data_IF_164114266327
#
_entry.id   IF_164114266327
#
_cell.length_a   1.000
_cell.length_b   1.000
_cell.length_c   1.000
_cell.angle_alpha   90.00
_cell.angle_beta   90.00
_cell.angle_gamma   90.00
#
_symmetry.space_group_name_H-M   'P 1'
#
loop_
_entity.id
_entity.type
_entity.pdbx_description
1 polymer ?
#
# COMPACT_ATOMS: atom_id res chain seq x y z
N UNK A 1 -40.61 24.98 24.68
CA UNK A 1 -40.20 24.58 23.24
C UNK A 1 -39.26 25.40 22.74
N UNK A 2 -38.46 24.87 23.44
CA UNK A 2 -36.78 26.07 22.87
C UNK A 2 -35.73 25.06 23.08
N UNK A 3 -34.97 24.01 22.23
CA UNK A 3 -33.73 23.22 21.65
C UNK A 3 -33.97 22.64 20.73
N UNK A 4 -33.79 23.98 19.58
CA UNK A 4 -33.64 23.52 18.20
C UNK A 4 -32.82 24.39 17.30
N UNK A 5 -31.68 24.90 18.14
CA UNK A 5 -30.27 24.80 17.21
C UNK A 5 -29.60 23.77 16.58
N UNK A 6 -29.72 23.30 15.07
CA UNK A 6 -29.46 22.19 14.74
C UNK A 6 -28.09 22.00 14.43
N UNK A 7 -27.20 21.90 14.94
CA UNK A 7 -25.76 20.87 14.75
C UNK A 7 -25.06 21.37 13.90
N UNK A 8 -24.86 22.94 13.91
CA UNK A 8 -23.73 23.46 13.21
C UNK A 8 -22.73 22.91 13.25
N UNK A 9 -22.40 22.84 14.83
CA UNK A 9 -20.71 22.29 14.72
C UNK A 9 -19.99 21.12 13.95
N UNK A 10 -21.77 19.84 14.51
CA UNK A 10 -21.08 18.13 13.72
C UNK A 10 -21.11 18.58 11.77
N UNK A 11 -21.44 19.28 11.33
CA UNK A 11 -21.58 20.08 10.33
C UNK A 11 -20.43 20.49 9.76
N UNK A 12 -19.60 20.96 10.54
CA UNK A 12 -18.42 21.71 10.53
C UNK A 12 -17.54 20.67 10.29
N UNK A 13 -17.59 19.48 11.65
CA UNK A 13 -16.52 18.74 11.92
C UNK A 13 -16.51 17.39 10.65
N UNK A 14 -17.97 17.26 10.46
CA UNK A 14 -18.28 16.23 9.19
C UNK A 14 -17.32 16.82 8.08
N UNK A 15 -17.73 18.16 7.61
CA UNK A 15 -16.66 19.02 6.65
C UNK A 15 -14.85 18.88 6.45
N UNK A 16 -14.85 18.88 7.77
CA UNK A 16 -13.91 18.91 8.01
C UNK A 16 -12.87 17.52 7.71
N UNK A 17 -13.73 16.48 8.17
CA UNK A 17 -12.88 14.78 7.92
C UNK A 17 -13.24 14.48 6.20
N UNK A 18 -14.35 14.93 5.86
CA UNK A 18 -14.40 14.84 4.35
C UNK A 18 -13.48 15.30 3.55
N UNK A 19 -13.20 16.89 3.88
CA UNK A 19 -12.04 17.54 2.79
C UNK A 19 -10.96 16.51 2.92
N UNK A 20 -10.22 16.25 4.44
CA UNK A 20 -9.03 15.78 4.38
C UNK A 20 -9.12 14.29 4.19
N UNK A 21 -10.29 13.57 4.18
CA UNK A 21 -10.37 12.22 3.07
C UNK A 21 -10.41 12.49 1.52
N UNK A 22 -10.98 13.71 0.91
CA UNK A 22 -10.34 14.23 -0.85
C UNK A 22 -9.08 14.36 -0.84
N UNK A 23 -8.38 15.29 0.28
CA UNK A 23 -6.96 15.23 -0.26
C UNK A 23 -6.42 14.32 0.32
N UNK A 24 -6.42 13.44 1.17
CA UNK A 24 -5.61 12.11 0.73
C UNK A 24 -5.83 11.50 0.14
N UNK A 25 -7.21 10.63 -0.85
CA UNK A 25 -7.66 10.86 -1.90
C UNK A 25 -6.67 11.12 -3.58
N UNK A 26 -6.71 12.40 -3.29
CA UNK A 26 -5.80 13.47 -4.54
C UNK A 26 -4.24 13.13 -4.58
N UNK A 27 -3.76 12.90 -3.00
CA UNK A 27 -2.47 12.44 -2.58
C UNK A 27 -2.31 11.76 -3.62
N UNK A 28 -2.69 10.13 -2.70
CA UNK A 28 -2.85 8.85 -3.32
C UNK A 28 -2.73 8.66 -5.49
N UNK A 29 -3.70 9.88 -5.42
CA UNK A 29 -3.63 9.40 -6.93
C UNK A 29 -2.26 10.18 -7.69
N UNK A 30 -2.06 11.62 -7.20
CA UNK A 30 -0.89 12.00 -7.47
C UNK A 30 0.30 11.06 -7.70
N UNK A 31 0.53 10.07 -6.27
CA UNK A 31 1.70 9.14 -6.43
C UNK A 31 1.12 8.10 -7.41
N UNK A 32 0.10 7.39 -7.60
CA UNK A 32 -0.33 6.30 -9.03
C UNK A 32 0.38 6.88 -9.94
N UNK A 33 1.03 8.11 -10.49
CA UNK A 33 1.08 8.47 -11.35
C UNK A 33 2.65 8.52 -11.34
N UNK A 34 3.62 8.81 -10.22
CA UNK A 34 4.93 8.56 -10.24
C UNK A 34 5.57 7.38 -10.59
N UNK A 35 6.04 7.21 -11.38
CA UNK A 35 6.80 5.85 -11.86
C UNK A 35 7.90 5.80 -10.72
N UNK A 36 8.34 4.34 -10.36
CA UNK A 36 9.63 3.95 -10.19
C UNK A 36 10.96 4.41 -10.79
N UNK A 37 11.63 4.77 -10.13
CA UNK A 37 13.17 5.69 -11.47
C UNK A 37 13.66 3.88 -11.77
N UNK A 38 13.68 4.22 -13.08
CA UNK A 38 14.66 2.75 -14.46
C UNK A 38 13.32 2.04 -14.77
N UNK A 39 12.17 2.02 -14.43
CA UNK A 39 11.68 1.73 -15.35
C UNK A 39 10.65 2.52 -16.71
N UNK A 40 10.91 2.00 -17.69
CA UNK A 40 9.73 2.32 -18.92
C UNK A 40 8.45 2.28 -19.17
N UNK A 41 7.68 2.65 -18.40
CA UNK A 41 6.63 2.93 -18.63
C UNK A 41 5.76 2.96 -19.74
N UNK A 42 6.30 3.18 -20.79
CA UNK A 42 5.75 2.58 -22.40
C UNK A 42 5.70 0.82 -22.27
N UNK A 43 6.86 0.42 -22.36
CA UNK A 43 7.40 -0.65 -22.09
C UNK A 43 6.47 -1.69 -21.05
N UNK A 44 6.10 -0.97 -19.69
CA UNK A 44 5.33 -1.81 -19.17
C UNK A 44 3.97 -1.27 -19.36
N UNK A 45 3.16 -0.43 -20.06
CA UNK A 45 1.82 -0.63 -20.34
C UNK A 45 1.64 -1.73 -21.40
N UNK A 46 2.46 -1.96 -22.39
CA UNK A 46 3.00 -2.94 -23.37
C UNK A 46 2.82 -4.38 -22.44
N UNK A 47 3.46 -4.61 -21.83
CA UNK A 47 3.58 -5.79 -20.68
C UNK A 47 2.18 -5.85 -20.67
N UNK A 48 1.79 -4.83 -20.02
CA UNK A 48 0.00 -5.24 -19.06
C UNK A 48 -0.84 -5.64 -20.14
N UNK A 49 -0.70 -5.28 -21.39
CA UNK A 49 -1.63 -5.22 -22.65
C UNK A 49 -1.65 -6.64 -23.39
N UNK A 50 -0.38 -7.24 -22.92
CA UNK A 50 -0.12 -8.52 -22.95
C UNK A 50 -0.73 -9.66 -22.05
N UNK A 51 -0.74 -9.36 -20.89
CA UNK A 51 -1.11 -9.71 -19.41
C UNK A 51 -2.51 -9.24 -19.37
N UNK A 52 -3.10 -8.96 -20.13
CA UNK A 52 -4.55 -8.31 -20.00
C UNK A 52 -5.39 -9.90 -19.54
N UNK A 53 -6.68 -9.89 -18.56
CA UNK A 53 -7.15 -11.17 -18.10
C UNK A 53 -6.54 -12.05 -17.08
N UNK A 54 -5.28 -11.99 -16.98
CA UNK A 54 -4.55 -12.77 -16.49
C UNK A 54 -4.76 -12.12 -14.96
N UNK A 55 -4.34 -13.16 -13.63
CA UNK A 55 -4.25 -12.64 -11.92
C UNK A 55 -3.54 -11.06 -11.80
N UNK A 56 -2.62 -10.55 -12.59
CA UNK A 56 -2.17 -9.69 -12.85
C UNK A 56 -3.29 -8.45 -12.66
N UNK A 57 -4.02 -8.77 -13.73
CA UNK A 57 -4.81 -7.61 -14.22
C UNK A 57 -5.89 -7.42 -12.78
N UNK A 58 -6.29 -8.65 -12.18
CA UNK A 58 -6.98 -8.57 -10.79
C UNK A 58 -5.98 -7.69 -9.80
N UNK A 59 -4.93 -8.11 -10.16
CA UNK A 59 -3.54 -7.57 -8.64
C UNK A 59 -3.97 -5.91 -9.25
N UNK A 60 -3.89 -5.51 -10.47
CA UNK A 60 -4.28 -4.18 -10.64
C UNK A 60 -5.23 -3.26 -10.71
N UNK A 61 -6.14 -4.28 -10.43
CA UNK A 61 -7.55 -3.70 -10.26
C UNK A 61 -7.79 -3.12 -8.36
N UNK A 62 -6.80 -4.23 -7.91
CA UNK A 62 -6.75 -3.54 -6.15
C UNK A 62 -5.69 -2.79 -5.76
N UNK A 63 -4.31 -2.46 -6.69
CA UNK A 63 -3.67 -0.83 -6.65
C UNK A 63 -4.17 -0.33 -7.19
N UNK A 64 -5.45 0.19 -7.47
CA UNK A 64 -5.85 1.78 -8.58
C UNK A 64 -5.19 1.76 -9.83
N UNK A 65 -4.38 0.67 -10.53
CA UNK A 65 -4.09 0.96 -11.64
C UNK A 65 -2.61 1.82 -11.20
N UNK A 66 -2.07 1.80 -10.38
CA UNK A 66 -0.72 1.82 -9.86
C UNK A 66 0.40 1.07 -10.57
N UNK A 67 -0.23 -0.67 -10.44
CA UNK A 67 0.51 -1.72 -11.00
C UNK A 67 1.04 -1.48 -12.44
N UNK A 68 -0.10 -1.11 -12.79
CA UNK A 68 0.15 -0.89 -14.49
C UNK A 68 1.02 0.23 -15.34
N UNK A 69 1.61 1.09 -13.90
CA UNK A 69 2.33 2.39 -14.57
C UNK A 69 3.75 1.97 -13.29
N UNK A 70 3.48 0.52 -12.68
CA UNK A 70 4.73 0.44 -11.80
C UNK A 70 5.35 1.89 -10.89
N UNK A 71 3.89 2.31 -10.11
CA UNK A 71 4.38 3.59 -9.80
C UNK A 71 5.26 3.47 -8.45
N UNK A 72 4.96 4.37 -7.97
CA UNK A 72 6.23 4.13 -6.01
C UNK A 72 4.94 3.62 -5.19
N UNK A 73 3.72 3.80 -5.78
CA UNK A 73 2.52 2.77 -4.98
C UNK A 73 2.06 1.59 -5.45
N UNK A 74 2.93 0.89 -6.29
CA UNK A 74 2.38 -0.52 -6.79
C UNK A 74 2.34 -1.58 -6.33
N UNK A 75 2.87 -1.79 -4.73
CA UNK A 75 2.25 -2.96 -3.95
C UNK A 75 1.38 -2.83 -3.84
N UNK A 76 0.60 -1.21 -3.23
CA UNK A 76 -0.30 -0.65 -2.94
C UNK A 76 -0.44 -0.97 -1.37
N UNK A 77 -1.08 -1.09 -0.64
CA UNK A 77 -1.42 -1.60 1.01
C UNK A 77 -1.56 -2.59 1.18
N UNK A 78 -1.19 -3.81 0.19
CA UNK A 78 -1.68 -5.31 0.30
C UNK A 78 -0.62 -6.01 0.95
N UNK A 79 0.65 -5.31 1.29
CA UNK A 79 1.60 -6.01 2.44
C UNK A 79 1.02 -5.80 4.05
N UNK A 80 0.16 -4.52 4.10
CA UNK A 80 -0.37 -3.98 5.40
C UNK A 80 -0.96 -5.71 5.74
N UNK A 81 -2.29 -5.67 4.29
CA UNK A 81 -3.23 -6.42 4.42
C UNK A 81 -2.67 -7.95 4.79
N UNK A 82 -1.72 -8.29 4.08
CA UNK A 82 -1.30 -9.98 4.52
C UNK A 82 -0.37 -10.18 5.94
N UNK A 83 0.04 -9.09 6.10
CA UNK A 83 0.51 -8.60 7.47
C UNK A 83 -0.37 -8.86 8.90
N UNK A 84 -1.88 -8.21 8.79
CA UNK A 84 -2.41 -7.89 9.42
C UNK A 84 -3.49 -9.38 9.66
N UNK A 85 -3.57 -10.40 8.80
CA UNK A 85 -4.03 -11.15 8.58
C UNK A 85 -3.44 -12.37 8.89
N UNK A 86 -1.90 -12.70 8.60
CA UNK A 86 -0.83 -13.36 9.27
C UNK A 86 -0.72 -13.32 10.77
N UNK A 87 -0.88 -12.16 11.42
CA UNK A 87 -0.42 -11.74 12.46
C UNK A 87 -2.30 -12.45 13.28
N UNK A 88 -3.12 -11.49 12.26
CA UNK A 88 -4.55 -12.33 13.22
C UNK A 88 -4.66 -13.86 13.17
N UNK A 89 -4.03 -14.74 12.21
CA UNK A 89 -4.07 -16.23 12.05
C UNK A 89 -2.86 -16.73 13.28
N UNK A 90 -1.70 -15.84 13.63
CA UNK A 90 -1.03 -16.13 14.32
C UNK A 90 -1.56 -16.26 15.80
N UNK A 91 -2.39 -15.36 16.24
CA UNK A 91 -2.83 -14.86 17.43
C UNK A 91 -4.21 -16.37 17.70
N UNK A 92 -4.23 -17.28 16.85
CA UNK A 92 -5.44 -18.30 16.81
C UNK A 92 -4.55 -19.58 17.59
N UNK A 93 -3.31 -19.41 16.95
CA UNK A 93 -2.13 -20.40 16.97
C UNK A 93 -0.84 -20.47 18.29
N UNK A 94 -0.78 -18.90 18.48
CA UNK A 94 -0.07 -18.39 19.96
C UNK A 94 -0.53 -18.27 20.79
N UNK A 95 -0.30 -18.54 22.04
CA UNK A 95 -0.73 -18.09 23.27
C UNK A 95 -0.78 -16.78 23.64
N UNK A 96 0.91 -16.70 23.97
CA UNK A 96 1.13 -15.14 24.25
C UNK A 96 0.35 -13.79 23.32
N UNK A 97 -0.10 -14.52 22.02
CA UNK A 97 -0.74 -13.19 20.96
C UNK A 97 -2.09 -13.15 21.03
N UNK A 98 -2.39 -14.71 21.53
CA UNK A 98 -3.62 -14.78 22.07
C UNK A 98 -4.47 -14.17 23.26
N UNK A 99 -3.15 -13.87 24.13
CA UNK A 99 -3.87 -12.91 25.46
C UNK A 99 -3.11 -11.57 25.15
N UNK A 100 -2.38 -11.35 24.37
CA UNK A 100 -2.49 -9.65 23.60
C UNK A 100 -3.91 -9.25 23.12
N UNK A 101 -4.10 -10.18 22.81
CA UNK A 101 -5.93 -9.76 22.03
C UNK A 101 -6.55 -9.95 22.44
N UNK A 102 -7.02 -10.64 23.52
CA UNK A 102 -7.83 -11.20 24.52
C UNK A 102 -7.75 -10.01 25.54
N UNK A 103 -6.39 -10.17 26.74
CA UNK A 103 -6.52 -9.25 27.62
C UNK A 103 -6.15 -7.70 27.33
N UNK A 104 -5.55 -7.57 26.03
CA UNK A 104 -4.96 -6.25 25.79
C UNK A 104 -6.37 -5.43 25.43
N UNK A 105 -6.53 -4.61 26.23
CA UNK A 105 -7.55 -3.50 25.96
C UNK A 105 -6.93 -2.44 24.77
N UNK A 106 -7.12 -1.04 24.98
CA UNK A 106 -6.35 0.37 24.24
C UNK A 106 -4.71 -0.42 23.93
N UNK A 107 -3.83 -0.59 25.04
CA UNK A 107 -2.97 -0.52 24.87
C UNK A 107 -1.94 -2.43 24.55
N UNK A 108 -3.29 -3.50 24.56
CA UNK A 108 -2.64 -4.78 23.48
C UNK A 108 -2.96 -4.57 22.14
N UNK A 109 -4.03 -4.06 21.80
CA UNK A 109 -4.31 -3.08 20.58
C UNK A 109 -3.55 -2.68 19.73
N UNK A 110 -2.61 -1.65 20.32
CA UNK A 110 -0.95 -1.13 19.93
C UNK A 110 0.02 -1.81 20.13
N UNK A 111 0.22 -2.38 20.81
CA UNK A 111 1.65 -3.57 20.71
C UNK A 111 1.15 -4.66 19.29
N UNK A 112 -0.13 -4.86 18.79
CA UNK A 112 -0.50 -5.75 18.08
C UNK A 112 -0.26 -5.00 16.86
N UNK A 113 -0.81 -4.03 16.41
CA UNK A 113 -0.85 -3.03 15.67
C UNK A 113 0.87 -2.88 14.91
N UNK A 114 1.72 -2.68 16.45
CA UNK A 114 3.07 -2.12 16.14
C UNK A 114 3.86 -3.46 15.15
N UNK A 115 3.36 -4.40 15.82
CA UNK A 115 4.14 -5.86 15.42
C UNK A 115 3.50 -6.08 13.76
N UNK A 116 2.01 -5.59 13.47
CA UNK A 116 1.75 -5.95 12.19
C UNK A 116 2.81 -4.77 11.11
N UNK A 117 3.13 -3.42 11.60
CA UNK A 117 3.44 -2.59 11.02
C UNK A 117 5.14 -2.81 10.58
N UNK A 118 5.86 -3.67 11.75
CA UNK A 118 7.13 -4.64 11.27
C UNK A 118 6.94 -5.69 10.18
N UNK A 119 6.16 -6.26 10.61
CA UNK A 119 5.91 -7.49 9.63
C UNK A 119 5.40 -6.75 8.22
N UNK A 120 4.77 -5.95 8.16
CA UNK A 120 4.48 -4.98 6.62
C UNK A 120 5.69 -4.78 6.26
N UNK A 121 6.64 -4.19 6.61
CA UNK A 121 8.05 -3.84 6.39
C UNK A 121 8.70 -4.94 5.79
N UNK A 122 8.92 -6.22 6.66
CA UNK A 122 9.61 -7.10 5.81
C UNK A 122 8.75 -7.76 5.15
N UNK A 123 7.70 -8.09 5.13
CA UNK A 123 6.47 -8.55 3.38
C UNK A 123 6.86 -7.55 2.52
N UNK A 124 6.98 -6.34 2.82
CA UNK A 124 6.96 -5.46 1.57
C UNK A 124 8.60 -5.69 1.27
N UNK A 125 9.44 -5.58 1.89
CA UNK A 125 10.83 -5.50 1.68
C UNK A 125 11.01 -7.02 0.38
N UNK A 126 10.30 -8.02 1.05
CA UNK A 126 10.94 -9.33 0.28
C UNK A 126 9.79 -9.53 -1.18
N UNK A 127 9.16 -9.01 -1.18
CA UNK A 127 8.01 -8.91 -2.43
C UNK A 127 8.52 -7.72 -3.45
N UNK A 128 8.93 -6.37 -2.69
CA UNK A 128 9.64 -5.42 -3.50
C UNK A 128 11.03 -5.75 -4.42
N UNK A 129 11.75 -6.93 -3.68
CA UNK A 129 12.62 -7.24 -4.35
C UNK A 129 12.50 -8.62 -4.87
N UNK A 130 11.50 -9.42 -4.91
CA UNK A 130 11.12 -10.05 -5.70
C UNK A 130 10.37 -9.78 -6.95
N UNK A 131 9.66 -8.48 -6.65
CA UNK A 131 9.40 -7.90 -7.95
C UNK A 131 10.57 -6.98 -8.70
N UNK A 132 11.10 -6.43 -8.31
CA UNK A 132 12.32 -5.31 -8.71
C UNK A 132 13.43 -6.66 -9.53
N UNK A 133 13.36 -7.97 -9.42
CA UNK A 133 14.21 -9.13 -10.06
C UNK A 133 13.61 -9.76 -10.85
N UNK A 134 12.19 -10.11 -10.85
CA UNK A 134 11.25 -10.38 -11.43
C UNK A 134 11.30 -9.52 -13.05
N UNK A 135 11.07 -8.02 -12.60
CA UNK A 135 11.05 -7.32 -13.51
C UNK A 135 12.29 -6.72 -14.18
N UNK A 136 13.28 -6.80 -14.06
CA UNK A 136 14.27 -6.75 -14.46
C UNK A 136 14.93 -7.71 -15.51
N UNK A 137 14.18 -9.01 -15.43
CA UNK A 137 14.13 -10.19 -16.36
C UNK A 137 13.05 -9.93 -17.38
N UNK A 138 12.10 -9.13 -17.24
CA UNK A 138 11.23 -8.90 -18.02
C UNK A 138 11.46 -8.22 -19.19
N UNK A 139 11.84 -8.58 -20.91
CA UNK A 139 11.44 -8.19 -21.75
C UNK A 139 10.44 -7.75 -22.97
N UNK A 140 9.66 -7.12 -23.19
CA UNK A 140 8.77 -6.68 -24.27
C UNK A 140 9.38 -6.54 -25.22
N UNK A 141 9.47 -7.55 -26.21
CA UNK A 141 10.06 -6.90 -28.14
C UNK A 141 11.47 -7.18 -27.55
N UNK A 142 11.99 -5.88 -28.46
CA UNK A 142 13.23 -5.38 -28.25
C UNK A 142 13.31 -4.23 -27.26
N UNK A 143 12.63 -4.54 -26.66
CA UNK A 143 13.48 -3.26 -25.18
C UNK A 143 12.98 -3.57 -24.02
N UNK A 144 14.23 -3.96 -23.12
CA UNK A 144 13.73 -4.00 -21.49
C UNK A 144 12.89 -3.48 -20.59
N UNK A 145 11.93 -3.53 -19.80
CA UNK A 145 11.11 -3.00 -19.08
C UNK A 145 11.76 -1.87 -18.19
N UNK A 146 13.06 -2.37 -17.72
CA UNK A 146 14.24 -1.73 -16.74
C UNK A 146 15.36 -1.46 -17.48
N UNK A 147 15.37 0.19 -17.72
CA UNK A 147 16.45 0.85 -18.80
C UNK A 147 17.69 0.63 -18.21
N UNK A 148 18.34 0.42 -16.92
CA UNK A 148 19.42 0.08 -16.56
C UNK A 148 19.38 -1.41 -15.74
N UNK A 149 19.05 -2.06 -16.17
CA UNK A 149 19.27 -3.73 -15.36
C UNK A 149 20.81 -3.95 -14.67
N UNK A 150 20.27 -4.07 -13.03
CA UNK A 150 21.21 -4.33 -12.50
C UNK A 150 20.94 -4.26 -10.97
N UNK A 151 22.20 -4.56 -10.07
CA UNK A 151 21.87 -4.24 -8.56
C UNK A 151 21.52 -3.25 -7.95
N UNK A 152 22.30 -1.96 -8.57
CA UNK A 152 21.93 -0.71 -8.44
C UNK A 152 20.32 -0.16 -8.47
N UNK A 153 19.42 -0.51 -9.57
CA UNK A 153 17.85 -1.07 -9.82
C UNK A 153 17.47 -1.81 -8.79
N UNK A 154 17.34 -2.58 -8.31
CA UNK A 154 16.86 -3.59 -7.65
C UNK A 154 17.30 -2.62 -6.48
N UNK A 155 17.83 -2.08 -5.72
CA UNK A 155 17.98 -1.36 -4.55
C UNK A 155 17.40 -0.20 -4.49
N UNK A 156 17.10 0.75 -5.86
CA UNK A 156 16.78 1.87 -5.97
C UNK A 156 14.72 1.20 -6.09
N UNK A 157 14.65 0.43 -6.81
CA UNK A 157 13.10 -0.09 -6.63
C UNK A 157 12.54 -0.47 -5.53
N UNK A 158 13.52 -1.44 -5.11
CA UNK A 158 12.83 -2.13 -3.78
C UNK A 158 12.67 -0.76 -2.56
N UNK A 159 13.28 0.39 -2.07
CA UNK A 159 13.59 1.12 -1.39
C UNK A 159 12.16 1.85 -1.94
N UNK A 160 12.05 2.46 -3.39
CA UNK A 160 11.38 3.30 -3.61
C UNK A 160 9.61 2.56 -3.61
N UNK A 161 9.67 1.05 -3.71
CA UNK A 161 8.66 0.21 -3.31
C UNK A 161 7.95 0.15 -2.05
N UNK A 162 9.14 -0.31 -0.68
CA UNK A 162 9.16 -0.04 0.64
C UNK A 162 8.36 1.35 0.89
N UNK A 163 9.09 2.48 0.90
CA UNK A 163 8.60 3.82 1.48
C UNK A 163 7.57 3.65 0.56
N UNK A 164 6.74 3.48 -0.33
CA UNK A 164 5.74 4.06 -1.04
C UNK A 164 4.83 3.19 -0.32
N UNK A 165 4.89 2.15 0.36
CA UNK A 165 3.81 1.41 0.87
C UNK A 165 3.75 1.81 2.17
N UNK A 166 4.89 2.43 2.98
CA UNK A 166 4.58 2.47 4.59
C UNK A 166 4.16 4.24 4.08
N UNK A 167 4.26 4.85 3.47
CA UNK A 167 3.47 6.28 3.16
C UNK A 167 2.16 5.85 2.76
N UNK A 168 1.83 4.99 2.23
CA UNK A 168 0.15 4.56 1.89
C UNK A 168 -0.61 3.87 3.34
N UNK A 169 0.08 2.65 3.99
CA UNK A 169 -0.32 2.66 5.27
C UNK A 169 0.06 3.93 6.22
N UNK A 170 0.69 4.81 6.46
CA UNK A 170 0.57 5.88 7.13
C UNK A 170 -0.36 6.86 6.30
N UNK A 171 -0.05 7.07 5.42
CA UNK A 171 -1.87 7.64 5.19
C UNK A 171 -3.04 6.92 5.39
N UNK A 172 -3.38 5.72 5.50
CA UNK A 172 -4.77 5.20 5.69
C UNK A 172 -5.03 5.41 7.01
N UNK A 173 -3.62 5.25 8.11
CA UNK A 173 -4.09 5.86 8.97
C UNK A 173 -4.37 7.07 9.98
N UNK A 174 -3.96 8.22 8.87
CA UNK A 174 -4.34 9.02 9.18
C UNK A 174 -5.61 9.63 8.86
N UNK A 175 -5.98 9.22 7.56
CA UNK A 175 -7.34 8.82 7.57
C UNK A 175 -8.83 8.40 8.70
N UNK A 176 -8.13 7.23 8.96
CA UNK A 176 -9.25 6.92 9.85
C UNK A 176 -8.42 7.70 11.25
N UNK A 177 -7.73 8.19 11.41
CA UNK A 177 -7.81 9.42 12.67
C UNK A 177 -8.33 10.79 12.69
N UNK A 178 -8.09 11.10 11.46
CA UNK A 178 -8.98 12.39 10.95
C UNK A 178 -9.77 12.73 10.05
N UNK A 179 -10.20 11.45 9.55
CA UNK A 179 -11.71 11.59 8.24
C UNK A 179 -12.73 11.47 9.06
#
# INVERSE_FOLDING_TARGET
MANALPDLGKMTELRQRLLFLLGALVVFRIGTHIPVPGIDSHAMAQLFDQQRGTILDMFNMFSGGALQRLSIFALGVMPYISASIILQLMSMVVPALEQLRKEGGAAGRHTLTRYTRYLTVLLASFQAIGVSIALQNQTVGTTTVVVAPGIGFIVTATLTLVTGTMFLMWLGEQVTERG
#
